data_IF_382776909446
#
_entry.id   IF_382776909446
#
_cell.length_a   1.000
_cell.length_b   1.000
_cell.length_c   1.000
_cell.angle_alpha   90.00
_cell.angle_beta   90.00
_cell.angle_gamma   90.00
#
_symmetry.space_group_name_H-M   'P 1'
#
loop_
_entity.id
_entity.type
_entity.pdbx_description
1 polymer ?
#
# COMPACT_ATOMS: atom_id res chain seq x y z
N UNK A 1 27.08 38.09 -32.96
CA UNK A 1 26.23 36.78 -32.54
C UNK A 1 26.15 36.56 -31.18
N UNK A 2 25.52 36.45 -30.26
CA UNK A 2 26.00 36.26 -28.83
C UNK A 2 24.83 35.19 -28.37
N UNK A 3 25.05 34.03 -28.27
CA UNK A 3 24.72 32.61 -28.18
C UNK A 3 25.00 32.76 -26.68
N UNK A 4 23.70 32.95 -26.41
CA UNK A 4 22.69 32.84 -24.90
C UNK A 4 23.00 31.15 -24.85
N UNK A 5 23.47 30.35 -24.16
CA UNK A 5 23.72 29.42 -23.85
C UNK A 5 22.46 28.79 -22.45
N UNK A 6 22.02 28.23 -22.94
CA UNK A 6 20.31 27.78 -22.35
C UNK A 6 21.02 26.41 -20.54
N UNK A 7 21.29 27.38 -19.63
CA UNK A 7 21.22 27.08 -18.42
C UNK A 7 20.37 25.86 -17.98
N UNK A 8 20.47 24.56 -18.22
CA UNK A 8 19.79 23.37 -18.12
C UNK A 8 19.95 22.58 -16.53
N UNK A 9 19.16 22.57 -15.45
CA UNK A 9 19.43 22.13 -14.20
C UNK A 9 18.73 20.30 -14.31
N UNK A 10 19.81 19.87 -13.87
CA UNK A 10 19.81 18.57 -13.66
C UNK A 10 18.99 17.92 -12.22
N UNK A 11 18.02 17.57 -12.24
CA UNK A 11 17.31 16.86 -11.48
C UNK A 11 17.49 15.44 -10.88
N UNK A 12 17.97 15.59 -9.85
CA UNK A 12 18.26 14.02 -9.09
C UNK A 12 17.31 13.42 -8.21
N UNK A 13 17.22 11.95 -8.39
CA UNK A 13 15.92 11.17 -7.87
C UNK A 13 16.93 10.98 -6.35
N UNK A 14 16.28 10.65 -5.35
CA UNK A 14 16.00 9.88 -3.86
C UNK A 14 17.44 8.67 -4.10
N UNK A 15 17.37 8.06 -5.22
CA UNK A 15 18.32 6.95 -5.43
C UNK A 15 19.93 7.47 -5.86
N UNK A 16 20.06 8.66 -5.89
CA UNK A 16 20.95 9.54 -6.79
C UNK A 16 21.19 9.16 -8.10
N UNK A 17 20.23 9.02 -8.80
CA UNK A 17 20.29 8.72 -10.46
C UNK A 17 19.45 10.07 -10.86
N UNK A 18 20.13 10.27 -11.99
CA UNK A 18 19.74 11.55 -12.78
C UNK A 18 18.49 11.38 -13.79
N UNK A 19 16.96 11.59 -13.23
CA UNK A 19 15.70 11.60 -13.59
C UNK A 19 15.53 12.48 -14.73
N UNK A 20 16.31 13.93 -14.79
CA UNK A 20 15.97 14.63 -16.02
C UNK A 20 16.59 15.68 -15.75
N UNK A 21 16.52 17.06 -17.38
CA UNK A 21 17.09 18.08 -17.12
C UNK A 21 15.79 19.30 -17.23
N UNK A 22 15.87 20.43 -16.63
CA UNK A 22 14.92 20.89 -16.13
C UNK A 22 15.29 22.37 -17.25
N UNK A 23 14.55 23.41 -17.61
CA UNK A 23 15.69 24.63 -17.97
C UNK A 23 15.45 25.72 -16.90
N UNK A 24 16.78 26.57 -16.72
CA UNK A 24 16.82 27.54 -15.37
C UNK A 24 15.21 28.32 -15.46
N UNK A 25 15.34 28.71 -16.60
CA UNK A 25 13.93 29.53 -16.56
C UNK A 25 12.36 28.82 -16.26
N UNK A 26 12.63 27.70 -15.90
CA UNK A 26 11.08 27.12 -15.22
C UNK A 26 11.19 26.84 -13.55
N UNK A 27 12.39 26.60 -13.32
CA UNK A 27 12.21 26.81 -11.80
C UNK A 27 12.38 28.71 -11.08
N UNK A 28 12.83 29.20 -11.93
CA UNK A 28 12.14 31.04 -11.36
C UNK A 28 10.80 31.39 -11.18
N UNK A 29 10.14 31.47 -12.06
CA UNK A 29 8.75 31.00 -12.20
C UNK A 29 8.13 30.76 -11.33
N UNK A 30 8.46 29.93 -9.79
CA UNK A 30 7.56 29.03 -8.97
C UNK A 30 7.80 30.14 -8.01
N UNK A 31 9.10 30.68 -7.75
CA UNK A 31 9.59 31.62 -6.73
C UNK A 31 8.83 32.67 -6.49
N UNK A 32 7.92 33.26 -7.46
CA UNK A 32 7.86 35.12 -7.63
C UNK A 32 6.06 35.19 -7.05
N UNK A 33 5.67 34.14 -6.12
CA UNK A 33 4.33 33.79 -5.60
C UNK A 33 4.05 34.68 -3.83
N UNK A 34 4.54 36.10 -3.65
CA UNK A 34 4.31 36.49 -2.90
C UNK A 34 2.68 36.69 -2.40
N UNK A 35 2.57 36.80 -1.35
CA UNK A 35 1.29 36.95 -0.48
C UNK A 35 0.73 38.47 -0.21
N UNK A 36 -0.64 38.35 -0.89
CA UNK A 36 -1.54 39.55 -0.15
C UNK A 36 -2.50 39.77 -0.78
N UNK A 37 -3.79 39.34 -0.01
CA UNK A 37 -5.39 40.52 -0.56
C UNK A 37 -5.60 40.51 -1.73
N UNK A 38 -6.91 39.92 -1.76
CA UNK A 38 -8.04 39.61 -2.57
C UNK A 38 -9.13 39.44 -2.01
N UNK A 39 -9.74 40.71 -2.27
CA UNK A 39 -11.07 40.70 -1.79
C UNK A 39 -11.96 40.04 -3.06
N UNK A 40 -13.52 39.61 -2.24
CA UNK A 40 -14.61 38.65 -2.59
C UNK A 40 -14.94 39.80 -3.35
N UNK A 41 -15.49 39.27 -4.87
CA UNK A 41 -16.73 40.12 -5.50
C UNK A 41 -16.68 39.13 -6.88
N UNK A 42 -17.91 38.11 -6.46
CA UNK A 42 -18.90 37.45 -8.02
C UNK A 42 -17.91 36.64 -8.93
N UNK A 43 -18.29 35.10 -8.80
CA UNK A 43 -19.11 34.76 -10.06
C UNK A 43 -19.72 33.17 -9.59
N UNK A 44 -21.11 33.40 -10.10
CA UNK A 44 -22.00 32.26 -10.02
C UNK A 44 -21.88 30.65 -11.46
N UNK A 45 -21.34 30.07 -10.92
CA UNK A 45 -21.17 28.59 -11.56
C UNK A 45 -22.42 27.55 -10.88
N UNK A 46 -23.46 27.90 -11.11
CA UNK A 46 -24.64 26.60 -10.85
C UNK A 46 -24.01 25.20 -11.42
N UNK A 47 -23.07 24.39 -10.77
CA UNK A 47 -23.17 23.06 -11.35
C UNK A 47 -23.18 21.80 -10.08
N UNK A 48 -25.35 22.01 -10.31
CA UNK A 48 -24.98 20.51 -9.25
C UNK A 48 -24.64 19.68 -10.11
N UNK A 49 -23.41 18.89 -9.27
CA UNK A 49 -23.46 17.68 -8.94
C UNK A 49 -23.56 16.95 -7.92
N UNK A 50 -24.38 16.58 -7.76
CA UNK A 50 -24.81 15.16 -6.87
C UNK A 50 -24.24 14.08 -7.61
N UNK A 51 -22.61 13.98 -7.44
CA UNK A 51 -22.04 13.35 -7.36
C UNK A 51 -21.75 12.29 -5.43
N UNK A 52 -22.47 11.55 -5.23
CA UNK A 52 -22.16 10.47 -4.80
C UNK A 52 -21.26 9.82 -4.81
N UNK A 53 -19.82 10.37 -4.53
CA UNK A 53 -18.75 9.84 -4.14
C UNK A 53 -18.32 8.87 -3.22
N UNK A 54 -19.32 8.62 -2.90
CA UNK A 54 -18.72 7.23 -1.87
C UNK A 54 -18.62 6.19 -2.61
N UNK A 55 -17.49 6.48 -3.26
CA UNK A 55 -16.86 5.52 -3.89
C UNK A 55 -15.89 4.95 -3.26
N UNK A 56 -17.03 3.64 -2.87
CA UNK A 56 -16.20 2.46 -1.65
C UNK A 56 -14.52 2.86 -1.19
N UNK A 57 -14.70 3.44 -0.45
CA UNK A 57 -12.84 3.99 -0.04
C UNK A 57 -12.18 2.73 0.27
N UNK A 58 -11.20 3.23 -0.67
CA UNK A 58 -10.12 1.76 -0.54
C UNK A 58 -9.77 1.37 0.74
N UNK A 59 -10.66 -0.05 0.93
CA UNK A 59 -10.10 -1.21 2.32
C UNK A 59 -8.67 -0.15 2.88
N UNK A 60 -7.79 -0.18 2.13
CA UNK A 60 -6.15 0.22 2.46
C UNK A 60 -6.26 1.60 2.99
N UNK A 61 -7.36 2.57 2.47
CA UNK A 61 -7.25 3.80 2.89
C UNK A 61 -8.24 3.86 4.96
N UNK A 62 -9.20 2.47 4.92
CA UNK A 62 -9.54 2.73 6.18
C UNK A 62 -8.04 2.90 7.30
N UNK A 63 -7.00 2.36 7.04
CA UNK A 63 -5.61 2.62 7.55
C UNK A 63 -4.77 3.88 7.23
N UNK A 64 -4.66 4.77 7.59
CA UNK A 64 -4.09 6.40 7.41
C UNK A 64 -2.63 5.61 7.39
N UNK A 65 -1.86 5.21 8.86
CA UNK A 65 -0.77 4.53 9.31
C UNK A 65 -0.13 3.25 9.61
N UNK A 66 -0.55 2.43 8.38
CA UNK A 66 -0.18 0.53 9.12
C UNK A 66 0.96 0.29 9.47
N UNK A 67 1.91 0.53 9.47
CA UNK A 67 3.44 0.82 10.33
C UNK A 67 2.69 0.92 11.88
N UNK A 68 2.63 2.33 11.82
CA UNK A 68 2.41 2.35 13.03
C UNK A 68 1.10 1.48 13.92
N UNK A 69 -0.12 1.16 14.04
CA UNK A 69 -1.20 0.27 14.21
C UNK A 69 -0.29 -0.86 14.38
N UNK A 70 0.31 -1.28 13.44
CA UNK A 70 1.01 -2.72 13.66
C UNK A 70 2.01 -2.87 14.97
N UNK A 71 2.66 -1.82 14.88
CA UNK A 71 3.47 -1.33 15.89
C UNK A 71 3.02 -1.58 17.36
N UNK A 72 1.93 -0.89 17.15
CA UNK A 72 1.32 -0.62 18.41
C UNK A 72 0.24 -1.59 18.84
N UNK A 73 -0.05 -2.65 18.11
CA UNK A 73 -0.96 -3.68 17.78
C UNK A 73 0.12 -5.02 18.39
N UNK A 74 1.00 -4.82 17.84
CA UNK A 74 2.07 -5.99 18.57
C UNK A 74 2.96 -5.84 20.02
N UNK A 75 3.00 -4.29 20.51
CA UNK A 75 3.04 -3.99 21.64
C UNK A 75 2.11 -4.55 22.90
N UNK A 76 0.64 -4.19 22.58
CA UNK A 76 -0.37 -4.59 23.10
C UNK A 76 -0.32 -6.07 23.24
N UNK A 77 -0.15 -6.96 22.32
CA UNK A 77 -0.02 -8.25 22.01
C UNK A 77 1.19 -8.78 23.20
N UNK A 78 2.42 -7.93 23.28
CA UNK A 78 3.12 -8.39 24.14
C UNK A 78 3.14 -8.31 25.36
N UNK A 79 2.53 -7.03 26.16
CA UNK A 79 1.95 -6.69 27.32
C UNK A 79 1.19 -8.01 27.85
N UNK A 80 0.08 -8.08 26.83
CA UNK A 80 -1.07 -9.04 27.02
C UNK A 80 -0.75 -10.57 27.80
N UNK A 81 0.55 -10.71 26.61
CA UNK A 81 1.16 -12.36 27.29
C UNK A 81 2.31 -12.28 28.48
N UNK A 82 2.61 -10.86 28.84
CA UNK A 82 3.23 -10.65 30.03
C UNK A 82 2.32 -10.70 31.38
N UNK A 83 1.02 -10.22 31.04
CA UNK A 83 0.12 -9.89 32.05
C UNK A 83 -0.66 -11.60 32.56
N UNK A 84 -0.49 -12.16 31.60
CA UNK A 84 -1.09 -14.11 31.43
C UNK A 84 0.39 -14.42 31.65
N UNK A 85 1.41 -14.00 32.05
CA UNK A 85 2.76 -15.03 32.51
C UNK A 85 2.74 -14.78 34.24
N UNK A 86 2.93 -13.85 34.71
CA UNK A 86 2.94 -13.72 35.82
C UNK A 86 1.71 -13.11 36.84
N UNK A 87 1.63 -13.05 37.86
CA UNK A 87 0.64 -12.30 38.80
C UNK A 87 1.13 -10.45 38.72
N UNK A 88 0.31 -9.51 38.73
CA UNK A 88 0.77 -8.10 38.56
C UNK A 88 0.39 -7.57 40.21
N UNK A 89 1.31 -6.65 40.58
CA UNK A 89 1.27 -5.91 41.51
C UNK A 89 0.13 -4.56 41.36
N UNK A 90 -0.02 -4.22 42.41
CA UNK A 90 -0.78 -2.79 41.75
C UNK A 90 -0.49 -1.54 41.00
N UNK A 91 0.86 -1.31 41.38
CA UNK A 91 1.64 -0.45 40.48
C UNK A 91 1.58 -0.49 38.97
N UNK A 92 2.12 -2.14 38.73
CA UNK A 92 1.88 -2.55 37.34
C UNK A 92 0.69 -2.45 37.09
N UNK A 93 -0.61 -2.69 37.22
CA UNK A 93 -1.63 -2.43 37.09
C UNK A 93 -2.05 -1.32 36.76
N UNK A 94 -1.65 -0.41 37.32
CA UNK A 94 -1.52 1.34 37.31
C UNK A 94 -1.24 1.79 35.51
N UNK A 95 0.10 1.43 35.87
CA UNK A 95 1.15 1.67 34.69
C UNK A 95 0.11 0.93 33.32
N UNK A 96 -0.51 -0.49 33.61
CA UNK A 96 -1.17 -1.05 32.26
C UNK A 96 -2.29 -0.46 31.94
N UNK A 97 -3.10 0.03 32.92
CA UNK A 97 -4.18 1.10 32.28
C UNK A 97 -3.52 2.48 31.95
N UNK A 98 -2.69 3.21 32.03
CA UNK A 98 -2.99 4.10 31.06
C UNK A 98 -1.64 3.75 30.18
N UNK A 99 -0.64 2.94 29.85
CA UNK A 99 -0.37 2.43 28.53
C UNK A 99 -1.65 1.44 27.79
N UNK A 100 -2.52 1.52 28.63
CA UNK A 100 -4.23 1.12 27.43
C UNK A 100 -4.70 2.23 26.98
N UNK A 101 -5.03 3.28 27.89
CA UNK A 101 -5.12 4.42 27.23
C UNK A 101 -4.81 5.18 26.47
N UNK A 102 -3.44 5.48 26.25
CA UNK A 102 -2.50 6.04 25.62
C UNK A 102 -2.30 5.03 24.35
N UNK A 103 -2.29 3.65 24.38
CA UNK A 103 -2.53 3.05 23.07
C UNK A 103 -3.78 3.76 21.88
N UNK A 104 -4.79 3.04 22.48
CA UNK A 104 -5.99 3.69 22.15
C UNK A 104 -5.67 5.21 21.32
N UNK A 105 -5.44 6.21 22.00
CA UNK A 105 -4.92 7.47 21.17
C UNK A 105 -4.49 7.25 19.98
N UNK A 106 -3.08 6.74 20.89
CA UNK A 106 -2.02 6.39 19.12
C UNK A 106 -2.91 5.34 18.31
N UNK A 107 -3.29 4.48 18.58
CA UNK A 107 -4.59 3.62 17.24
C UNK A 107 -4.94 4.90 16.79
N UNK A 108 -5.94 5.52 17.30
CA UNK A 108 -6.93 6.79 16.47
C UNK A 108 -6.06 7.19 15.92
N UNK A 109 -4.96 8.21 16.00
CA UNK A 109 -4.39 9.02 14.67
C UNK A 109 -3.37 8.15 13.72
N UNK A 110 -3.76 6.70 14.04
CA UNK A 110 -3.33 6.18 12.73
C UNK A 110 -4.54 5.24 11.93
N UNK A 111 -5.77 5.40 12.28
CA UNK A 111 -7.02 4.79 12.01
C UNK A 111 -7.97 5.91 10.87
N UNK A 112 -8.78 5.64 10.02
CA UNK A 112 -9.76 6.51 9.07
C UNK A 112 -11.02 6.64 10.24
N UNK A 113 -11.34 8.04 10.21
CA UNK A 113 -12.56 8.41 11.28
C UNK A 113 -13.48 7.67 11.52
N UNK A 114 -13.75 6.77 10.68
CA UNK A 114 -15.11 5.44 11.14
C UNK A 114 -14.48 4.49 11.60
N UNK A 115 -12.70 4.15 11.40
CA UNK A 115 -12.97 3.06 12.68
C UNK A 115 -12.18 3.52 13.56
N UNK A 116 -12.24 4.85 13.89
CA UNK A 116 -11.93 5.46 15.39
C UNK A 116 -13.11 5.39 15.84
N UNK A 117 -14.27 5.86 15.23
CA UNK A 117 -16.12 5.66 16.06
C UNK A 117 -16.13 4.28 16.22
N UNK A 118 -15.57 3.37 15.55
CA UNK A 118 -15.79 1.74 15.89
C UNK A 118 -15.20 1.68 17.09
N UNK A 119 -13.67 2.11 16.88
CA UNK A 119 -12.58 1.73 17.93
C UNK A 119 -13.20 2.50 19.57
N UNK A 120 -13.82 3.55 19.29
CA UNK A 120 -14.22 4.82 21.09
C UNK A 120 -16.36 3.70 21.39
N UNK A 121 -16.49 3.09 20.43
CA UNK A 121 -17.88 2.36 20.56
C UNK A 121 -17.67 1.00 21.19
N UNK A 122 -16.72 0.58 21.04
CA UNK A 122 -15.95 -0.98 21.59
C UNK A 122 -15.72 -0.40 22.56
N UNK A 123 -14.76 0.34 22.91
CA UNK A 123 -13.58 0.12 23.93
C UNK A 123 -14.36 1.21 25.12
N UNK A 124 -14.58 0.68 25.92
CA UNK A 124 -14.99 1.24 27.57
C UNK A 124 -13.68 1.53 28.05
N UNK A 125 -13.84 2.97 28.33
CA UNK A 125 -12.67 3.55 29.53
C UNK A 125 -12.73 3.58 31.10
N UNK A 126 -11.38 2.47 31.38
CA UNK A 126 -11.24 2.74 32.93
C UNK A 126 -11.41 3.52 33.84
N UNK A 127 -11.97 3.46 34.50
CA UNK A 127 -12.53 4.57 35.71
C UNK A 127 -11.03 4.96 36.57
N UNK A 128 -10.84 6.07 36.59
CA UNK A 128 -9.94 7.07 36.90
C UNK A 128 -9.58 6.80 38.71
N UNK A 129 -10.20 6.44 39.28
CA UNK A 129 -10.55 6.46 40.60
C UNK A 129 -9.89 4.99 41.32
N UNK A 130 -10.06 4.28 40.81
CA UNK A 130 -10.09 2.69 40.93
C UNK A 130 -9.09 1.84 39.97
N UNK A 131 -7.92 1.40 40.67
CA UNK A 131 -6.96 0.42 39.89
C UNK A 131 -7.77 -0.58 39.10
N UNK A 132 -7.50 -0.59 37.87
CA UNK A 132 -8.60 -2.22 37.17
C UNK A 132 -7.55 -3.10 38.09
N UNK A 133 -9.02 -4.54 37.82
CA UNK A 133 -7.76 -5.57 38.36
C UNK A 133 -7.27 -6.41 36.70
N UNK A 134 -6.47 -6.91 37.30
CA UNK A 134 -5.59 -7.92 36.11
C UNK A 134 -6.76 -8.78 35.16
N UNK A 135 -7.61 -9.12 35.56
CA UNK A 135 -8.89 -9.60 34.79
C UNK A 135 -9.61 -8.82 33.61
N UNK A 136 -9.79 -7.52 34.29
CA UNK A 136 -10.07 -6.28 33.41
C UNK A 136 -9.14 -6.04 32.32
N UNK A 137 -8.02 -5.53 33.07
CA UNK A 137 -6.62 -5.25 31.71
C UNK A 137 -6.58 -6.55 30.90
N UNK A 138 -6.38 -8.03 31.30
CA UNK A 138 -6.78 -8.90 30.40
C UNK A 138 -7.58 -8.66 28.95
N UNK A 139 -8.81 -9.18 29.87
CA UNK A 139 -9.95 -8.70 28.40
C UNK A 139 -9.91 -7.23 27.90
N UNK A 140 -9.53 -6.30 28.10
CA UNK A 140 -9.37 -4.75 26.97
C UNK A 140 -8.04 -5.13 26.37
N UNK A 141 -7.08 -5.79 26.68
CA UNK A 141 -5.97 -6.07 25.73
C UNK A 141 -6.57 -6.83 24.78
N UNK A 142 -7.03 -8.23 25.10
CA UNK A 142 -7.85 -9.00 24.37
C UNK A 142 -8.19 -8.44 23.01
N UNK A 143 -9.24 -7.67 23.49
CA UNK A 143 -10.51 -6.86 22.79
C UNK A 143 -9.74 -6.33 21.46
N UNK A 144 -8.31 -5.47 21.75
CA UNK A 144 -7.71 -4.84 21.20
C UNK A 144 -7.02 -5.50 19.98
N UNK A 145 -6.64 -6.48 20.58
CA UNK A 145 -5.27 -6.98 19.75
C UNK A 145 -6.32 -8.38 19.04
N UNK A 146 -7.61 -8.79 19.11
CA UNK A 146 -8.56 -9.20 18.89
C UNK A 146 -9.09 -8.65 17.12
N UNK A 147 -9.40 -7.19 17.81
CA UNK A 147 -10.15 -6.67 16.75
C UNK A 147 -9.46 -5.89 15.86
N UNK A 148 -7.68 -5.83 16.20
CA UNK A 148 -6.64 -5.50 15.41
C UNK A 148 -6.45 -6.45 14.25
N UNK A 149 -6.04 -7.87 15.15
CA UNK A 149 -6.11 -9.26 14.06
C UNK A 149 -7.37 -9.29 13.02
N UNK A 150 -8.78 -8.90 13.44
CA UNK A 150 -9.80 -8.83 12.58
C UNK A 150 -9.85 -7.76 11.68
N UNK A 151 -9.06 -6.61 11.45
CA UNK A 151 -9.12 -5.69 10.80
C UNK A 151 -7.91 -6.05 9.98
N UNK A 152 -7.00 -6.34 10.44
CA UNK A 152 -5.56 -6.23 9.20
C UNK A 152 -6.18 -7.86 8.46
N UNK A 153 -6.40 -8.72 8.70
CA UNK A 153 -7.17 -9.65 8.29
C UNK A 153 -8.43 -9.51 7.06
N UNK A 154 -9.42 -8.94 7.17
CA UNK A 154 -10.30 -8.22 6.83
C UNK A 154 -10.20 -7.63 5.43
N UNK A 155 -8.64 -6.60 5.86
CA UNK A 155 -8.25 -6.01 4.39
C UNK A 155 -7.33 -7.01 3.80
N UNK A 156 -6.61 -7.60 4.12
CA UNK A 156 -5.57 -8.45 3.53
C UNK A 156 -6.71 -9.39 2.49
N UNK A 157 -7.58 -9.98 3.14
CA UNK A 157 -8.88 -10.54 2.30
C UNK A 157 -9.11 -10.02 0.83
N UNK A 158 -9.59 -8.42 1.55
CA UNK A 158 -10.30 -7.51 0.39
C UNK A 158 -9.40 -8.03 -0.48
N UNK A 159 -7.74 -6.99 -0.48
CA UNK A 159 -7.52 -6.55 -1.58
C UNK A 159 -6.78 -7.95 -2.31
N UNK A 160 -6.76 -9.33 -1.73
CA UNK A 160 -6.07 -10.49 -2.08
C UNK A 160 -7.72 -11.14 -3.15
N UNK A 161 -9.05 -10.71 -2.78
CA UNK A 161 -10.34 -10.86 -4.07
C UNK A 161 -10.05 -9.79 -4.89
N UNK A 162 -10.04 -8.75 -4.76
CA UNK A 162 -9.40 -7.51 -6.01
C UNK A 162 -8.35 -7.96 -6.68
N UNK A 163 -7.51 -8.40 -6.19
CA UNK A 163 -6.09 -8.79 -7.21
C UNK A 163 -6.69 -10.07 -8.47
N UNK A 164 -7.29 -10.99 -7.56
CA UNK A 164 -8.02 -11.83 -8.22
C UNK A 164 -8.88 -11.68 -9.33
N UNK A 165 -10.10 -10.72 -8.63
CA UNK A 165 -11.24 -9.96 -9.89
C UNK A 165 -10.37 -9.85 -10.61
N UNK A 166 -9.38 -8.56 -10.48
CA UNK A 166 -8.73 -7.58 -11.38
C UNK A 166 -7.76 -8.89 -12.50
N UNK A 167 -7.15 -10.37 -12.03
CA UNK A 167 -6.58 -11.27 -12.90
C UNK A 167 -7.52 -11.55 -13.88
N UNK A 168 -8.76 -12.29 -13.37
CA UNK A 168 -9.95 -12.95 -13.88
C UNK A 168 -10.12 -11.90 -15.26
N UNK A 169 -10.60 -10.55 -15.29
CA UNK A 169 -11.03 -9.35 -15.96
C UNK A 169 -9.77 -9.47 -17.26
N UNK A 170 -8.26 -9.51 -16.57
CA UNK A 170 -7.23 -9.49 -17.86
C UNK A 170 -7.23 -10.34 -18.50
N UNK A 171 -7.32 -11.67 -17.77
CA UNK A 171 -7.60 -12.75 -18.65
C UNK A 171 -8.82 -13.17 -19.75
N UNK A 172 -9.80 -12.70 -19.29
CA UNK A 172 -11.25 -12.91 -19.87
C UNK A 172 -10.69 -11.71 -21.17
N UNK A 173 -10.35 -10.52 -21.10
CA UNK A 173 -9.85 -9.56 -21.45
C UNK A 173 -8.99 -10.36 -23.27
N UNK A 174 -7.58 -11.11 -22.37
CA UNK A 174 -6.84 -11.86 -23.13
C UNK A 174 -7.40 -12.78 -24.17
N UNK A 175 -8.15 -13.15 -23.64
CA UNK A 175 -9.11 -14.76 -24.27
C UNK A 175 -10.07 -13.73 -25.39
N UNK A 176 -10.51 -12.44 -25.76
CA UNK A 176 -11.45 -11.80 -26.48
C UNK A 176 -10.88 -11.56 -27.34
N UNK A 177 -9.25 -10.52 -26.96
CA UNK A 177 -8.83 -10.49 -28.07
C UNK A 177 -8.52 -11.57 -29.07
N UNK A 178 -8.78 -11.47 -30.47
CA UNK A 178 -8.54 -11.81 -31.78
C UNK A 178 -6.95 -13.01 -31.92
N UNK A 179 -7.32 -14.21 -32.17
CA UNK A 179 -5.81 -14.93 -32.35
C UNK A 179 -5.23 -13.89 -33.85
N UNK A 180 -4.20 -13.42 -33.53
CA UNK A 180 -3.86 -12.52 -34.72
C UNK A 180 -2.90 -11.36 -34.24
N UNK A 181 -3.40 -10.55 -33.23
CA UNK A 181 -2.24 -9.62 -32.49
C UNK A 181 -1.47 -10.24 -31.41
N UNK A 182 -0.19 -10.80 -32.49
CA UNK A 182 0.82 -10.61 -31.80
C UNK A 182 1.26 -9.15 -31.94
N UNK A 183 1.52 -8.02 -30.86
CA UNK A 183 2.44 -7.08 -31.29
C UNK A 183 3.45 -7.30 -32.13
N UNK A 184 3.36 -6.76 -33.37
CA UNK A 184 3.82 -7.40 -34.53
C UNK A 184 5.70 -6.70 -34.15
N UNK A 185 6.37 -7.60 -34.18
CA UNK A 185 7.60 -7.05 -33.69
C UNK A 185 8.10 -6.61 -35.61
N UNK A 186 8.30 -5.40 -35.73
CA UNK A 186 9.14 -4.74 -37.26
C UNK A 186 9.69 -5.57 -37.81
N UNK A 187 9.51 -6.24 -39.32
CA UNK A 187 10.49 -6.80 -39.58
C UNK A 187 10.68 -7.90 -39.68
N UNK A 188 9.80 -9.09 -40.48
CA UNK A 188 10.59 -10.64 -40.82
C UNK A 188 9.68 -10.53 -41.83
N UNK A 189 9.96 -9.96 -43.48
CA UNK A 189 9.48 -10.60 -44.66
C UNK A 189 9.26 -11.89 -44.93
N UNK A 190 8.26 -12.69 -45.67
CA UNK A 190 8.02 -13.84 -45.76
C UNK A 190 9.00 -14.16 -46.95
N UNK A 191 10.50 -14.73 -47.13
CA UNK A 191 10.73 -15.32 -48.35
C UNK A 191 10.34 -16.70 -48.37
N UNK A 192 9.46 -16.49 -49.67
CA UNK A 192 8.90 -17.62 -49.96
C UNK A 192 10.16 -18.33 -51.19
N UNK A 193 10.53 -19.58 -50.83
CA UNK A 193 11.54 -20.34 -51.53
C UNK A 193 11.32 -21.58 -51.42
N UNK A 194 10.87 -22.30 -52.84
CA UNK A 194 10.85 -23.66 -53.10
C UNK A 194 11.64 -24.82 -52.89
N UNK A 195 11.03 -25.82 -52.10
CA UNK A 195 11.56 -27.20 -52.28
C UNK A 195 11.94 -27.96 -53.53
N UNK A 196 13.06 -28.60 -53.81
CA UNK A 196 12.74 -29.92 -54.43
C UNK A 196 14.07 -31.00 -53.52
N UNK A 197 13.45 -32.22 -53.21
CA UNK A 197 14.62 -33.12 -53.04
C UNK A 197 15.25 -33.74 -53.83
N UNK A 198 15.76 -34.90 -53.86
CA UNK A 198 16.00 -35.75 -52.52
C UNK A 198 17.57 -36.33 -52.89
N UNK A 199 18.21 -36.97 -51.54
CA UNK A 199 18.87 -38.23 -51.75
C UNK A 199 19.66 -38.56 -50.31
N UNK A 200 20.30 -39.46 -49.92
CA UNK A 200 21.15 -39.86 -49.17
C UNK A 200 20.18 -40.11 -47.45
N UNK A 201 20.02 -41.49 -46.79
CA UNK A 201 20.02 -41.72 -45.40
C UNK A 201 21.76 -42.22 -45.32
N UNK A 202 21.96 -42.90 -44.22
CA UNK A 202 21.88 -42.44 -42.41
C UNK A 202 23.14 -42.98 -42.17
N UNK A 203 23.76 -41.88 -41.05
CA UNK A 203 24.80 -42.35 -40.11
C UNK A 203 24.07 -42.24 -38.62
N UNK A 204 23.71 -43.28 -38.16
CA UNK A 204 23.70 -43.71 -36.27
C UNK A 204 25.13 -43.24 -35.44
N UNK A 205 25.09 -43.02 -34.63
CA UNK A 205 25.71 -43.37 -33.59
C UNK A 205 25.46 -41.93 -32.09
N UNK A 206 24.70 -42.45 -31.53
CA UNK A 206 25.16 -42.07 -30.27
C UNK A 206 26.35 -43.62 -29.09
N UNK A 207 26.81 -43.75 -27.96
CA UNK A 207 26.49 -42.73 -27.39
C UNK A 207 27.88 -42.48 -26.62
N UNK A 208 27.61 -41.86 -25.39
CA UNK A 208 28.55 -41.73 -24.48
C UNK A 208 27.90 -40.59 -23.32
N UNK A 209 27.61 -40.81 -22.19
CA UNK A 209 28.60 -41.71 -20.82
C UNK A 209 29.02 -40.63 -20.10
N UNK A 210 29.00 -40.30 -18.68
CA UNK A 210 29.45 -40.28 -17.11
C UNK A 210 29.70 -38.78 -16.89
N UNK A 211 29.35 -38.82 -15.52
CA UNK A 211 29.65 -37.39 -14.79
C UNK A 211 28.91 -37.18 -13.39
N UNK A 212 28.17 -37.95 -12.71
CA UNK A 212 27.80 -37.99 -11.29
C UNK A 212 29.30 -36.79 -10.78
N UNK A 213 29.22 -35.75 -9.76
CA UNK A 213 29.84 -35.49 -9.10
C UNK A 213 28.87 -35.11 -7.73
N UNK A 214 29.43 -35.02 -6.03
CA UNK A 214 28.97 -35.22 -5.10
C UNK A 214 28.52 -33.59 -4.60
#
# INVERSE_FOLDING_TARGET
MTESGEEQIVVVGPDGQPIGTVPASAVQASEDVDGSDVTDVTDVTSGDDDGDDDGERSLADLVEQPAKVMRIGSMIRQLLEEVKAAPLDEASRNRLAAIHRSSIAELEQGLAPELVEELERLSLPFSEDVTPSEAELRIAQAQLVGWLEGLFHGIQTAIYAQQMAARAQFEQIRRALPPGMSMGAPGQSPLQQEQPGPDGQPHAEEPRSGGMYL
#
